data_IF_665811006509
#
_entry.id   IF_665811006509
#
_cell.length_a   1.000
_cell.length_b   1.000
_cell.length_c   1.000
_cell.angle_alpha   90.00
_cell.angle_beta   90.00
_cell.angle_gamma   90.00
#
_symmetry.space_group_name_H-M   'P 1'
#
loop_
_entity.id
_entity.type
_entity.pdbx_description
1 polymer ?
#
# COMPACT_ATOMS: atom_id res chain seq x y z
N UNK A 1 14.62 11.19 5.09
CA UNK A 1 13.42 9.87 4.91
C UNK A 1 12.01 9.60 4.92
N UNK A 2 11.39 9.37 4.56
CA UNK A 2 9.91 10.09 4.72
C UNK A 2 8.90 9.64 6.24
N UNK A 3 9.45 8.27 6.37
CA UNK A 3 9.04 7.54 8.04
C UNK A 3 9.65 8.42 9.21
N UNK A 4 10.90 9.42 8.80
CA UNK A 4 11.12 10.47 10.20
C UNK A 4 9.80 11.19 10.26
N UNK A 5 9.31 11.92 9.37
CA UNK A 5 7.62 12.42 9.55
C UNK A 5 6.84 11.72 10.54
N UNK A 6 6.97 10.68 10.61
CA UNK A 6 5.89 9.95 11.65
C UNK A 6 6.56 10.17 12.65
N UNK A 7 7.87 10.26 13.42
CA UNK A 7 8.67 10.31 14.30
C UNK A 7 8.01 11.54 14.71
N UNK A 8 8.57 12.81 14.04
CA UNK A 8 8.15 14.30 14.38
C UNK A 8 6.61 14.53 14.49
N UNK A 9 5.92 14.30 13.60
CA UNK A 9 4.54 14.67 14.01
C UNK A 9 3.51 14.05 14.85
N UNK A 10 3.92 12.99 15.58
CA UNK A 10 2.78 12.38 16.27
C UNK A 10 3.19 13.23 17.95
N UNK A 11 2.30 13.38 18.60
CA UNK A 11 2.12 14.09 19.84
C UNK A 11 2.67 13.67 21.30
N UNK A 12 2.78 12.10 21.52
CA UNK A 12 3.08 11.94 23.00
C UNK A 12 4.25 11.24 22.67
N UNK A 13 4.87 11.24 24.01
CA UNK A 13 6.29 10.08 23.68
C UNK A 13 6.40 8.47 22.97
N UNK A 14 5.10 7.94 23.94
CA UNK A 14 4.89 6.73 23.63
C UNK A 14 5.29 6.52 21.63
N UNK A 15 4.22 7.12 20.97
CA UNK A 15 4.04 6.94 19.74
C UNK A 15 5.61 7.32 18.84
N UNK A 16 6.07 8.70 19.78
CA UNK A 16 7.44 8.92 19.20
C UNK A 16 8.58 7.83 19.25
N UNK A 17 8.58 7.16 20.37
CA UNK A 17 9.73 5.98 20.58
C UNK A 17 9.55 4.76 19.54
N UNK A 18 7.91 4.77 19.21
CA UNK A 18 7.87 3.42 18.39
C UNK A 18 7.76 4.25 16.75
N UNK A 19 7.51 5.43 16.66
CA UNK A 19 7.88 5.66 15.03
C UNK A 19 9.65 5.64 14.75
N UNK A 20 10.08 6.04 15.90
CA UNK A 20 12.11 6.17 15.82
C UNK A 20 12.40 4.80 15.36
N UNK A 21 11.59 3.50 15.61
CA UNK A 21 12.04 2.55 15.78
C UNK A 21 11.89 1.93 14.17
N UNK A 22 10.46 2.39 13.68
CA UNK A 22 10.10 2.51 12.11
C UNK A 22 11.43 3.87 11.54
N UNK A 23 11.58 4.14 11.50
CA UNK A 23 12.69 5.22 11.07
C UNK A 23 13.81 4.51 10.64
N UNK A 24 14.13 3.43 11.54
CA UNK A 24 15.51 2.99 11.89
C UNK A 24 15.03 1.87 10.83
N UNK A 25 14.23 0.83 10.52
CA UNK A 25 13.59 -0.15 10.11
C UNK A 25 13.78 0.31 8.68
N UNK A 26 12.69 1.35 8.04
CA UNK A 26 13.00 2.23 6.67
C UNK A 26 14.58 2.23 6.34
N UNK A 27 15.26 2.87 7.15
CA UNK A 27 16.94 3.20 6.69
C UNK A 27 17.31 1.71 6.50
N UNK A 28 17.03 0.66 7.44
CA UNK A 28 17.40 -0.38 6.72
C UNK A 28 16.99 -1.00 5.31
N UNK A 29 15.79 -0.91 5.32
CA UNK A 29 15.11 -1.31 3.87
C UNK A 29 15.87 -0.51 2.99
N UNK A 30 15.76 0.37 2.64
CA UNK A 30 16.24 1.17 1.53
C UNK A 30 17.86 0.76 1.60
N UNK A 31 18.70 0.93 2.42
CA UNK A 31 20.03 0.20 2.59
C UNK A 31 19.76 -1.06 1.77
N UNK A 32 19.88 -2.07 2.37
CA UNK A 32 19.22 -3.87 1.72
C UNK A 32 19.04 -3.61 0.48
N UNK A 33 17.74 -2.75 -0.09
CA UNK A 33 17.43 -3.27 -0.93
C UNK A 33 18.23 -2.30 -2.42
N UNK A 34 18.92 -1.06 -2.03
CA UNK A 34 19.62 -0.35 -2.65
C UNK A 34 20.77 -1.75 -3.16
N UNK A 35 21.59 -2.07 -2.17
CA UNK A 35 22.11 -3.09 -2.03
C UNK A 35 22.15 -4.33 -3.05
N UNK A 36 20.52 -5.07 -3.09
CA UNK A 36 20.45 -5.77 -4.02
C UNK A 36 20.21 -5.43 -5.30
N UNK A 37 19.42 -4.04 -5.52
CA UNK A 37 19.20 -3.43 -7.13
C UNK A 37 20.75 -3.36 -7.73
N UNK A 38 21.65 -2.90 -7.27
CA UNK A 38 23.13 -3.12 -7.64
C UNK A 38 23.43 -4.24 -8.16
N UNK A 39 23.11 -5.77 -7.55
CA UNK A 39 23.33 -6.82 -8.14
C UNK A 39 22.33 -7.41 -9.25
N UNK A 40 21.45 -6.75 -9.58
CA UNK A 40 20.20 -6.52 -10.50
C UNK A 40 20.74 -6.02 -11.86
N UNK A 41 21.08 -4.83 -11.85
CA UNK A 41 21.76 -3.39 -12.46
C UNK A 41 20.72 -2.88 -13.11
N UNK A 42 19.16 -2.86 -12.51
CA UNK A 42 18.39 -1.96 -13.08
C UNK A 42 17.49 -1.80 -11.92
N UNK A 43 17.40 -0.19 -11.97
CA UNK A 43 16.15 0.40 -11.55
C UNK A 43 15.35 1.06 -12.08
N UNK A 44 14.11 1.49 -12.14
CA UNK A 44 12.50 2.36 -12.45
C UNK A 44 12.35 3.35 -11.34
N UNK A 45 12.06 4.48 -11.95
CA UNK A 45 11.44 5.88 -11.42
C UNK A 45 10.08 5.39 -10.49
N UNK A 46 10.21 6.26 -9.48
CA UNK A 46 8.76 5.84 -8.79
C UNK A 46 7.69 6.31 -9.16
N UNK A 47 6.64 5.10 -9.24
CA UNK A 47 5.23 5.60 -10.13
C UNK A 47 4.84 7.53 -9.22
N UNK A 48 4.50 7.87 -10.40
CA UNK A 48 3.98 9.12 -10.32
C UNK A 48 2.75 9.50 -9.44
N UNK A 49 1.77 8.28 -9.27
CA UNK A 49 0.66 8.09 -8.27
C UNK A 49 1.19 7.94 -6.89
N UNK A 50 2.14 7.45 -6.48
CA UNK A 50 2.66 6.91 -4.88
C UNK A 50 3.55 8.08 -5.02
N UNK A 51 3.80 8.77 -5.42
CA UNK A 51 5.12 10.36 -5.40
C UNK A 51 3.99 11.20 -4.79
N UNK A 52 2.57 11.35 -5.64
CA UNK A 52 1.64 12.67 -5.40
C UNK A 52 1.31 11.74 -3.60
N UNK A 53 0.82 10.54 -3.46
CA UNK A 53 0.37 9.92 -1.90
C UNK A 53 1.55 10.59 -1.20
N UNK A 54 2.86 10.38 -1.18
CA UNK A 54 3.62 10.73 0.06
C UNK A 54 3.81 11.84 -0.30
N UNK A 55 3.95 12.75 -1.20
CA UNK A 55 3.89 14.55 -1.38
C UNK A 55 2.76 14.94 -0.50
N UNK A 56 1.90 14.34 -0.57
CA UNK A 56 0.28 14.64 0.16
C UNK A 56 0.83 14.49 1.56
N UNK A 57 1.26 12.89 2.00
CA UNK A 57 1.45 12.90 3.26
C UNK A 57 2.56 13.63 3.81
N UNK A 58 3.77 13.95 3.15
CA UNK A 58 4.73 14.59 4.02
C UNK A 58 4.11 16.22 4.21
N UNK A 59 3.06 16.58 3.37
CA UNK A 59 2.94 18.41 3.09
C UNK A 59 1.29 18.50 4.22
N UNK A 60 1.43 17.37 4.81
CA UNK A 60 -0.20 17.36 5.88
C UNK A 60 -0.05 17.74 7.14
N UNK A 61 -0.67 18.63 7.67
CA UNK A 61 -0.58 19.65 8.65
C UNK A 61 -1.29 18.84 10.28
N UNK A 62 -1.57 17.75 10.23
CA UNK A 62 -1.88 16.88 11.30
C UNK A 62 -1.13 15.73 11.32
N UNK A 63 -0.88 14.68 12.45
CA UNK A 63 -0.18 13.80 12.54
C UNK A 63 -1.48 12.58 11.79
N UNK A 64 -2.79 12.33 12.28
CA UNK A 64 -3.77 11.53 12.07
C UNK A 64 -3.73 11.63 10.56
N UNK A 65 -3.27 12.41 9.41
CA UNK A 65 -3.29 12.72 7.72
C UNK A 65 -1.87 12.07 7.71
N UNK A 66 -0.94 12.16 8.62
CA UNK A 66 0.88 11.72 8.27
C UNK A 66 0.10 9.89 8.51
N UNK A 67 0.06 9.91 9.61
CA UNK A 67 -0.38 8.27 9.66
C UNK A 67 -1.57 7.60 9.08
N UNK A 68 -2.20 8.24 8.49
CA UNK A 68 -3.12 7.53 7.24
C UNK A 68 -2.54 7.63 6.77
N UNK A 69 -1.99 8.54 5.74
CA UNK A 69 -1.06 8.21 4.37
C UNK A 69 0.17 7.22 3.99
N UNK A 70 0.80 7.40 6.00
CA UNK A 70 1.99 6.40 5.62
C UNK A 70 1.14 5.06 6.60
N UNK A 71 1.09 4.73 7.66
CA UNK A 71 0.94 3.92 8.39
C UNK A 71 -0.37 2.83 7.61
N UNK A 72 -1.67 3.29 7.52
CA UNK A 72 -2.70 2.81 6.89
C UNK A 72 -2.61 2.41 5.32
N UNK A 73 -2.01 3.18 4.45
CA UNK A 73 -1.92 2.86 2.70
C UNK A 73 -0.02 3.01 2.58
N UNK A 74 0.60 3.42 2.30
CA UNK A 74 1.92 3.30 1.82
C UNK A 74 2.27 1.83 2.45
N UNK A 75 2.47 1.42 3.88
CA UNK A 75 2.98 0.45 4.37
C UNK A 75 2.01 -0.31 3.81
N UNK A 76 0.56 -0.21 4.01
CA UNK A 76 -0.17 -1.77 3.63
C UNK A 76 0.08 -1.89 2.18
N UNK A 77 0.26 -0.76 1.50
CA UNK A 77 0.86 -1.27 0.02
C UNK A 77 2.09 -2.27 -0.68
N UNK A 78 2.98 -1.49 0.56
CA UNK A 78 4.24 -2.32 1.06
C UNK A 78 4.18 -3.42 1.01
N UNK A 79 3.36 -3.83 1.96
CA UNK A 79 3.17 -4.99 2.90
C UNK A 79 2.40 -6.49 1.75
N UNK A 80 1.69 -5.92 1.00
CA UNK A 80 0.69 -6.81 0.15
C UNK A 80 1.66 -7.12 -0.80
N UNK A 81 2.59 -5.71 -1.46
CA UNK A 81 3.92 -6.13 -2.58
C UNK A 81 4.54 -6.89 -2.04
N UNK A 82 5.29 -6.47 -1.11
CA UNK A 82 6.29 -7.50 -0.52
C UNK A 82 6.43 -8.96 0.28
N UNK A 83 4.89 -9.22 -0.10
CA UNK A 83 4.00 -10.70 0.66
C UNK A 83 3.93 -11.61 -0.99
N UNK A 84 3.15 -10.83 -2.08
CA UNK A 84 3.21 -11.34 -3.45
C UNK A 84 4.42 -11.71 -3.92
N UNK A 85 5.49 -10.55 -4.01
CA UNK A 85 7.05 -10.39 -4.12
C UNK A 85 7.63 -12.23 -3.32
N UNK A 86 7.82 -12.56 -2.16
CA UNK A 86 7.93 -13.26 -1.37
C UNK A 86 7.28 -14.54 -2.16
N UNK A 87 6.01 -14.67 -2.34
CA UNK A 87 5.45 -15.99 -2.92
C UNK A 87 5.88 -15.71 -4.07
N UNK A 88 6.28 -15.22 -5.16
CA UNK A 88 6.47 -15.84 -6.39
C UNK A 88 8.06 -15.88 -7.03
N UNK A 89 8.83 -15.18 -5.68
CA UNK A 89 10.06 -15.37 -6.33
C UNK A 89 10.48 -16.68 -6.11
N UNK A 90 11.68 -16.94 -7.19
CA UNK A 90 12.39 -17.97 -7.00
C UNK A 90 13.69 -17.95 -6.47
N UNK A 91 14.04 -16.14 -6.18
CA UNK A 91 15.78 -15.89 -5.61
C UNK A 91 15.33 -16.12 -3.96
N UNK A 92 16.33 -17.32 -3.60
CA UNK A 92 16.89 -17.75 -2.12
C UNK A 92 17.34 -16.08 -1.28
N UNK A 93 18.11 -15.31 -1.86
CA UNK A 93 18.66 -14.00 -1.33
C UNK A 93 17.31 -13.03 -0.75
N UNK A 94 16.38 -12.87 -2.12
CA UNK A 94 15.29 -12.04 -2.62
C UNK A 94 14.14 -12.54 -1.55
N UNK A 95 13.99 -13.52 -1.21
CA UNK A 95 12.76 -14.48 -0.01
C UNK A 95 12.92 -14.26 1.15
N UNK A 96 14.29 -14.05 1.70
CA UNK A 96 14.78 -14.10 2.48
C UNK A 96 14.91 -12.67 3.00
N UNK A 97 15.24 -11.68 1.98
CA UNK A 97 15.37 -10.07 2.21
C UNK A 97 14.24 -9.93 2.87
N UNK A 98 13.05 -10.16 1.20
CA UNK A 98 11.94 -9.53 1.35
C UNK A 98 11.32 -9.83 2.90
N UNK A 99 11.32 -11.49 3.36
CA UNK A 99 10.75 -11.76 4.34
C UNK A 99 10.86 -11.27 5.91
N UNK A 100 12.27 -10.55 5.83
CA UNK A 100 12.58 -10.16 7.65
C UNK A 100 11.95 -8.63 7.10
N UNK A 101 12.23 -8.09 5.80
CA UNK A 101 11.25 -6.37 5.53
C UNK A 101 9.80 -6.70 6.45
N UNK A 102 8.77 -7.81 5.66
CA UNK A 102 7.69 -7.77 6.16
C UNK A 102 7.24 -8.12 7.26
N UNK A 103 8.25 -8.88 8.03
CA UNK A 103 8.01 -8.84 9.78
C UNK A 103 8.06 -7.17 10.52
N UNK A 104 8.76 -6.51 9.82
CA UNK A 104 8.77 -5.11 10.30
C UNK A 104 7.74 -4.12 9.69
N UNK A 105 7.08 -4.00 8.28
CA UNK A 105 6.34 -3.55 7.73
C UNK A 105 4.94 -3.88 8.58
N UNK A 106 4.92 -5.43 8.93
CA UNK A 106 3.67 -6.32 9.79
C UNK A 106 3.59 -4.95 10.80
N UNK A 107 4.18 -4.66 11.82
CA UNK A 107 4.32 -4.03 12.94
C UNK A 107 3.89 -2.41 12.40
N UNK A 108 4.62 -1.84 11.38
CA UNK A 108 4.16 -0.74 10.80
C UNK A 108 2.77 -0.45 10.49
N UNK A 109 2.20 -1.20 10.07
CA UNK A 109 0.22 -1.62 9.55
C UNK A 109 0.02 -1.50 10.87
N UNK A 110 0.56 -2.46 11.97
CA UNK A 110 -0.26 -2.93 13.12
C UNK A 110 -0.12 -1.40 14.22
N UNK A 111 0.72 -0.64 13.79
CA UNK A 111 0.83 0.64 14.44
C UNK A 111 0.25 1.50 14.04
N UNK A 112 -0.44 2.03 12.89
CA UNK A 112 -1.41 2.83 12.60
C UNK A 112 -2.57 2.65 13.21
N UNK A 113 -3.53 1.55 12.98
CA UNK A 113 -4.34 1.18 13.78
C UNK A 113 -4.86 1.28 14.93
N UNK A 114 -3.95 0.50 15.48
CA UNK A 114 -3.58 0.44 17.25
C UNK A 114 -3.98 1.90 17.55
N UNK A 115 -3.03 2.69 17.03
CA UNK A 115 -3.03 4.25 17.47
C UNK A 115 -4.02 4.89 17.32
N UNK A 116 -4.32 5.03 15.80
CA UNK A 116 -5.33 5.93 15.35
C UNK A 116 -6.98 5.36 15.97
N UNK A 117 -6.94 4.47 16.02
CA UNK A 117 -8.30 3.74 16.59
C UNK A 117 -8.70 4.55 17.84
N UNK A 118 -8.21 4.52 19.00
CA UNK A 118 -8.86 5.17 19.89
C UNK A 118 -8.91 6.48 19.64
N UNK A 119 -7.73 7.43 18.82
CA UNK A 119 -7.89 8.85 18.67
C UNK A 119 -9.28 9.27 17.71
N UNK A 120 -9.37 8.48 17.07
CA UNK A 120 -10.93 8.32 16.01
C UNK A 120 -11.60 8.35 16.57
N UNK A 121 -11.91 7.41 17.88
CA UNK A 121 -13.03 6.94 18.90
C UNK A 121 -13.48 8.26 19.64
N UNK A 122 -12.46 8.97 20.18
CA UNK A 122 -12.54 10.55 21.01
C UNK A 122 -12.50 12.00 20.38
N UNK A 123 -12.34 11.46 18.71
CA UNK A 123 -12.08 13.02 17.87
C UNK A 123 -13.77 13.36 17.25
N UNK A 124 -13.67 14.37 17.62
CA UNK A 124 -15.17 15.13 17.23
C UNK A 124 -15.74 14.71 15.65
N UNK A 125 -16.92 14.42 15.16
CA UNK A 125 -17.22 14.16 13.97
C UNK A 125 -16.87 14.79 12.88
N UNK A 126 -16.33 16.35 13.45
CA UNK A 126 -16.15 17.06 11.78
C UNK A 126 -14.55 16.53 11.69
N UNK A 127 -14.02 16.80 12.32
CA UNK A 127 -12.64 16.48 12.59
C UNK A 127 -12.49 14.78 11.98
N UNK A 128 -12.76 13.92 12.44
CA UNK A 128 -13.05 12.54 11.79
C UNK A 128 -13.63 12.60 10.28
N UNK A 129 -14.66 13.26 9.72
CA UNK A 129 -14.50 13.70 8.33
C UNK A 129 -14.05 14.32 7.80
N UNK A 130 -13.43 14.95 8.13
CA UNK A 130 -12.19 15.70 7.65
C UNK A 130 -11.02 14.95 7.08
N UNK A 131 -10.94 13.40 7.86
CA UNK A 131 -9.73 12.51 8.13
C UNK A 131 -10.15 11.35 7.72
N UNK A 132 -11.24 11.31 7.03
CA UNK A 132 -12.65 10.11 6.20
C UNK A 132 -11.89 10.84 4.67
N UNK A 133 -12.63 12.10 4.67
CA UNK A 133 -12.22 12.53 3.42
C UNK A 133 -10.52 12.36 2.69
N UNK A 134 -9.64 12.70 3.94
CA UNK A 134 -8.48 12.47 3.16
C UNK A 134 -7.65 10.95 2.78
N UNK A 135 -8.49 10.21 4.01
CA UNK A 135 -8.36 9.10 3.31
C UNK A 135 -8.69 7.96 1.83
N UNK A 136 -10.05 8.64 1.47
CA UNK A 136 -11.12 8.61 0.29
C UNK A 136 -9.57 8.92 -0.85
N UNK A 137 -9.24 10.49 -0.66
CA UNK A 137 -8.32 10.89 -1.90
C UNK A 137 -7.68 10.42 -2.16
N UNK A 138 -6.45 9.97 -0.62
CA UNK A 138 -5.22 9.29 -0.43
C UNK A 138 -5.76 7.81 -1.42
N UNK A 139 -6.64 6.69 -1.03
CA UNK A 139 -6.93 5.59 -1.97
C UNK A 139 -7.34 6.00 -3.39
N UNK A 140 -8.38 6.84 -3.60
CA UNK A 140 -8.49 6.96 -4.87
C UNK A 140 -7.55 6.96 -6.06
N UNK A 141 -6.53 8.35 -5.15
CA UNK A 141 -5.08 8.28 -6.16
C UNK A 141 -4.60 7.07 -6.82
N UNK A 142 -4.38 5.81 -5.62
CA UNK A 142 -4.04 4.79 -5.59
C UNK A 142 -4.73 4.16 -7.01
N UNK A 143 -6.22 3.93 -6.44
CA UNK A 143 -7.29 3.19 -6.99
C UNK A 143 -7.06 3.62 -8.82
N UNK A 144 -6.93 4.86 -8.85
CA UNK A 144 -7.69 5.67 -10.55
C UNK A 144 -5.97 5.30 -10.32
N UNK A 145 -4.86 5.00 -10.69
CA UNK A 145 -4.05 4.20 -11.39
C UNK A 145 -3.94 2.87 -11.66
N UNK A 146 -4.85 2.01 -10.96
CA UNK A 146 -4.73 0.90 -10.92
C UNK A 146 -5.76 -0.11 -11.82
N UNK A 147 -7.08 0.78 -11.59
CA UNK A 147 -8.09 0.54 -12.59
C UNK A 147 -8.00 1.49 -13.96
N UNK A 148 -6.95 2.12 -14.38
CA UNK A 148 -7.04 2.65 -15.36
C UNK A 148 -5.82 1.68 -16.18
N UNK A 149 -5.22 0.59 -15.04
CA UNK A 149 -3.99 -0.02 -15.52
C UNK A 149 -3.95 -0.86 -16.82
N UNK A 150 -5.31 -0.74 -17.33
CA UNK A 150 -4.98 -1.42 -19.22
C UNK A 150 -4.90 -0.05 -19.87
N UNK A 151 -5.10 1.40 -19.67
CA UNK A 151 -5.15 2.65 -20.77
C UNK A 151 -3.99 3.72 -20.63
N UNK A 152 -4.48 5.12 -20.00
CA UNK A 152 -3.64 6.06 -20.14
C UNK A 152 -2.23 6.38 -18.75
N UNK A 153 -3.22 5.55 -17.53
CA UNK A 153 -2.45 6.00 -16.55
C UNK A 153 -1.09 5.02 -16.48
N UNK A 154 -1.11 4.03 -16.86
CA UNK A 154 -0.10 2.90 -17.35
C UNK A 154 0.88 3.65 -18.30
N UNK A 155 0.16 3.95 -19.40
CA UNK A 155 0.69 5.03 -20.53
C UNK A 155 1.55 6.16 -19.88
N UNK A 156 1.14 6.63 -18.53
CA UNK A 156 1.76 7.97 -17.86
C UNK A 156 2.98 7.54 -16.53
N UNK A 157 3.26 6.24 -16.55
CA UNK A 157 4.20 5.59 -15.63
C UNK A 157 5.27 5.43 -16.41
N UNK A 158 6.34 6.63 -16.21
CA UNK A 158 7.65 6.09 -17.01
C UNK A 158 8.35 4.94 -16.55
N UNK A 159 8.16 4.77 -15.72
CA UNK A 159 8.88 3.36 -14.87
C UNK A 159 8.42 2.41 -15.62
N UNK A 160 7.08 2.08 -15.61
CA UNK A 160 6.43 0.59 -16.44
C UNK A 160 6.66 1.21 -18.29
N UNK A 161 7.02 2.06 -18.92
CA UNK A 161 7.49 2.13 -19.62
C UNK A 161 8.78 1.55 -20.09
N UNK A 162 9.35 1.49 -19.25
CA UNK A 162 10.67 1.15 -19.48
C UNK A 162 11.01 -0.62 -18.91
N UNK A 163 10.08 -0.48 -18.23
CA UNK A 163 9.76 -2.21 -18.41
C UNK A 163 9.72 -3.00 -19.74
N UNK A 164 8.88 -2.58 -20.16
CA UNK A 164 8.59 -3.16 -21.43
C UNK A 164 9.37 -3.16 -22.19
N UNK A 165 9.87 -1.90 -22.37
CA UNK A 165 11.33 -1.76 -23.42
C UNK A 165 12.23 -2.36 -22.77
N UNK A 166 12.49 -2.55 -21.69
CA UNK A 166 14.00 -3.66 -21.03
C UNK A 166 13.41 -5.53 -21.51
N UNK A 167 11.97 -5.58 -21.53
CA UNK A 167 11.40 -6.86 -22.07
C UNK A 167 11.53 -6.90 -23.28
N UNK A 168 11.73 -6.21 -24.02
CA UNK A 168 11.80 -6.15 -25.53
C UNK A 168 10.33 -6.39 -26.00
N UNK A 169 9.45 -5.79 -25.16
CA UNK A 169 7.61 -5.62 -25.64
C UNK A 169 7.38 -4.57 -26.37
N UNK A 170 6.50 -4.21 -27.33
CA UNK A 170 6.22 -3.30 -27.85
C UNK A 170 5.40 -2.18 -26.86
N UNK A 171 4.85 -1.18 -27.04
CA UNK A 171 4.42 -0.71 -26.17
C UNK A 171 2.79 -0.59 -26.45
N UNK A 172 3.11 0.04 -27.66
CA UNK A 172 1.73 0.01 -28.50
C UNK A 172 0.84 -1.25 -28.30
N UNK A 173 1.55 -2.76 -29.09
CA UNK A 173 1.40 -3.97 -29.18
C UNK A 173 0.50 -4.34 -27.76
N UNK A 174 1.38 -4.22 -26.45
CA UNK A 174 1.11 -4.70 -25.25
C UNK A 174 -0.15 -3.86 -24.76
N UNK A 175 -0.36 -2.68 -25.14
CA UNK A 175 -1.59 -1.81 -24.94
C UNK A 175 -2.83 -1.79 -25.52
N UNK A 176 -2.46 -2.59 -26.91
CA UNK A 176 -3.57 -3.18 -28.30
C UNK A 176 -3.92 -4.63 -27.38
N UNK A 177 -3.32 -5.68 -26.83
CA UNK A 177 -3.11 -6.20 -26.49
C UNK A 177 -3.86 -6.98 -24.92
N UNK A 178 -4.31 -5.51 -24.29
CA UNK A 178 -4.57 -5.09 -23.24
C UNK A 178 -6.16 -4.82 -23.57
N UNK A 179 -6.25 -4.08 -24.46
CA UNK A 179 -7.80 -3.62 -24.60
C UNK A 179 -8.50 -5.08 -25.38
N UNK A 180 -8.28 -5.64 -26.29
CA UNK A 180 -8.24 -6.70 -26.87
C UNK A 180 -8.88 -7.85 -25.44
N UNK A 181 -8.12 -8.07 -24.59
CA UNK A 181 -8.31 -8.78 -23.51
C UNK A 181 -9.36 -8.76 -22.69
N UNK A 182 -9.61 -7.32 -22.54
CA UNK A 182 -11.04 -6.60 -21.66
C UNK A 182 -11.73 -7.00 -22.49
N UNK A 183 -12.14 -6.71 -23.76
CA UNK A 183 -12.85 -7.11 -24.87
C UNK A 183 -13.40 -8.55 -24.95
N UNK A 184 -12.35 -9.32 -24.66
CA UNK A 184 -13.18 -10.62 -24.37
C UNK A 184 -12.97 -11.55 -22.49
N UNK A 185 -13.31 -9.99 -22.12
CA UNK A 185 -13.91 -10.35 -20.72
C UNK A 185 -12.40 -11.03 -19.76
N UNK A 186 -11.41 -11.15 -20.30
CA UNK A 186 -10.26 -11.76 -19.34
C UNK A 186 -9.79 -10.25 -18.71
N UNK A 187 -9.98 -10.86 -17.36
CA UNK A 187 -10.18 -9.43 -16.59
C UNK A 187 -8.88 -9.93 -15.57
N UNK A 188 -8.24 -8.42 -14.99
CA UNK A 188 -6.98 -8.45 -14.55
C UNK A 188 -7.28 -8.83 -13.09
N UNK A 189 -7.84 -9.89 -12.76
CA UNK A 189 -7.95 -10.14 -11.53
C UNK A 189 -6.77 -11.29 -10.85
N UNK A 190 -6.30 -10.99 -9.46
CA UNK A 190 -5.13 -11.76 -8.94
C UNK A 190 -5.21 -12.83 -8.97
N UNK A 191 -4.02 -13.96 -9.01
CA UNK A 191 -4.06 -14.78 -9.21
C UNK A 191 -4.57 -15.66 -8.02
N UNK A 192 -5.31 -16.41 -7.45
CA UNK A 192 -5.56 -17.37 -6.25
C UNK A 192 -4.41 -17.39 -5.02
N UNK A 193 -4.64 -16.68 -4.11
CA UNK A 193 -3.91 -16.86 -2.76
C UNK A 193 -3.18 -15.41 -2.94
N UNK A 194 -2.93 -14.30 -3.55
CA UNK A 194 -2.51 -13.26 -4.10
C UNK A 194 -2.65 -12.49 -2.83
N UNK A 195 -2.22 -11.06 -2.68
CA UNK A 195 -2.94 -10.36 -1.43
C UNK A 195 -3.33 -8.79 -2.38
N UNK A 196 -4.45 -8.62 -2.54
CA UNK A 196 -4.61 -7.31 -2.89
C UNK A 196 -4.94 -6.36 -1.82
N UNK A 197 -3.23 -5.40 -2.15
CA UNK A 197 -3.35 -4.53 -0.91
C UNK A 197 -4.49 -3.63 -0.92
N UNK A 198 -5.13 -3.11 -1.71
CA UNK A 198 -6.30 -2.02 -1.32
C UNK A 198 -7.30 -3.11 -0.31
N UNK A 199 -7.71 -4.11 -1.48
CA UNK A 199 -9.29 -4.78 -0.25
C UNK A 199 -8.87 -5.58 0.61
N UNK A 200 -7.58 -5.92 0.57
CA UNK A 200 -7.30 -7.57 1.62
C UNK A 200 -7.01 -6.33 3.31
N UNK A 201 -5.80 -5.31 2.89
CA UNK A 201 -5.15 -4.31 3.76
C UNK A 201 -5.60 -3.29 4.15
N UNK A 202 -5.69 -2.17 3.12
CA UNK A 202 -5.78 -0.93 3.03
C UNK A 202 -7.55 0.02 3.55
N UNK A 203 -8.64 -1.29 2.86
CA UNK A 203 -9.73 -0.83 2.96
C UNK A 203 -9.91 -1.72 4.11
N UNK A 204 -9.68 -2.78 4.45
CA UNK A 204 -9.83 -3.16 6.08
C UNK A 204 -9.28 -2.22 7.26
N UNK A 205 -8.15 -1.74 7.17
CA UNK A 205 -7.41 -1.20 8.31
C UNK A 205 -8.24 0.47 8.29
N UNK A 206 -8.70 1.19 7.21
CA UNK A 206 -9.74 2.15 7.06
C UNK A 206 -11.21 1.70 8.03
N UNK A 207 -11.40 1.00 7.23
CA UNK A 207 -13.02 1.06 7.71
C UNK A 207 -12.67 0.51 9.62
N UNK A 208 -11.82 -0.49 9.83
CA UNK A 208 -11.87 -1.01 11.50
C UNK A 208 -11.45 0.11 12.10
N UNK A 209 -10.80 1.76 11.81
CA UNK A 209 -10.64 2.00 12.87
C UNK A 209 -11.85 3.60 12.57
N UNK A 210 -12.61 3.32 11.76
CA UNK A 210 -13.78 4.34 11.16
C UNK A 210 -13.79 5.29 10.70
N UNK A 211 -12.92 5.40 9.47
CA UNK A 211 -12.94 6.54 8.46
C UNK A 211 -13.88 5.87 7.04
N UNK A 212 -14.55 4.96 7.13
CA UNK A 212 -15.48 4.87 6.12
C UNK A 212 -16.50 5.60 6.86
N UNK A 213 -17.13 6.63 6.42
CA UNK A 213 -18.03 7.11 6.91
C UNK A 213 -19.79 7.48 5.93
N UNK A 214 -20.57 7.77 6.88
CA UNK A 214 -21.68 8.27 5.68
C UNK A 214 -21.40 8.82 4.52
N UNK A 215 -20.51 9.82 4.74
CA UNK A 215 -20.05 11.32 3.91
C UNK A 215 -19.15 10.21 3.08
N UNK A 216 -18.12 9.72 2.99
CA UNK A 216 -17.20 9.03 2.25
C UNK A 216 -17.61 7.58 1.34
N UNK A 217 -18.57 6.72 2.25
CA UNK A 217 -18.63 5.60 1.81
C UNK A 217 -19.52 5.58 0.42
N UNK A 218 -20.43 6.67 -0.21
CA UNK A 218 -20.79 7.11 -1.64
C UNK A 218 -19.79 7.55 -2.58
N UNK A 219 -18.22 7.80 -1.94
CA UNK A 219 -17.34 8.66 -2.72
C UNK A 219 -16.74 6.98 -3.05
N UNK A 220 -15.69 6.15 -2.27
CA UNK A 220 -15.47 5.29 -3.04
C UNK A 220 -16.38 3.82 -4.33
N UNK A 221 -17.94 3.78 -3.67
CA UNK A 221 -18.78 3.36 -4.37
C UNK A 221 -18.69 4.35 -5.88
N UNK A 222 -18.93 5.44 -5.94
CA UNK A 222 -19.16 6.34 -7.21
C UNK A 222 -17.44 6.25 -7.86
N UNK A 223 -16.46 5.98 -6.97
CA UNK A 223 -14.90 5.69 -7.55
C UNK A 223 -14.59 3.99 -8.22
N UNK A 224 -15.55 3.32 -7.81
CA UNK A 224 -15.59 1.67 -8.23
C UNK A 224 -14.64 1.25 -7.26
N UNK A 225 -14.45 2.01 -5.95
CA UNK A 225 -13.80 1.52 -5.15
C UNK A 225 -14.33 -0.04 -3.97
N UNK A 226 -13.69 -0.79 -3.39
CA UNK A 226 -14.47 -1.98 -3.16
C UNK A 226 -14.45 -1.61 -1.65
N UNK A 227 -14.93 -1.55 -0.76
CA UNK A 227 -15.07 -1.43 0.56
C UNK A 227 -15.34 -2.71 1.25
N UNK A 228 -14.18 -3.28 1.85
CA UNK A 228 -13.83 -4.52 2.56
C UNK A 228 -13.76 -4.21 3.91
N UNK A 229 -14.60 -4.92 4.70
CA UNK A 229 -14.46 -5.08 6.18
C UNK A 229 -13.96 -6.28 6.73
N UNK A 230 -13.44 -6.94 5.81
CA UNK A 230 -13.19 -8.16 6.76
C UNK A 230 -11.78 -8.55 6.61
N UNK A 231 -11.69 -8.43 8.08
CA UNK A 231 -9.92 -8.16 8.81
C UNK A 231 -9.07 -9.44 8.58
N UNK A 232 -9.47 -10.43 7.97
CA UNK A 232 -8.74 -11.61 8.24
C UNK A 232 -7.67 -11.89 7.83
N UNK A 233 -7.66 -11.33 6.91
CA UNK A 233 -5.74 -11.19 5.92
C UNK A 233 -5.04 -10.18 7.01
N UNK A 234 -5.41 -8.57 7.07
CA UNK A 234 -4.75 -7.67 7.60
C UNK A 234 -4.34 -8.58 9.19
N UNK A 235 -5.01 -8.88 10.04
CA UNK A 235 -5.32 -9.46 11.52
C UNK A 235 -4.02 -10.99 11.35
N UNK A 236 -3.90 -11.31 10.25
CA UNK A 236 -3.19 -12.83 9.69
C UNK A 236 -1.22 -12.46 9.76
N UNK A 237 -1.62 -10.79 9.11
CA UNK A 237 -0.19 -9.69 8.73
C UNK A 237 0.06 -9.41 10.07
N UNK A 238 -0.32 -8.68 10.75
CA UNK A 238 -0.29 -8.27 12.02
C UNK A 238 0.95 -9.38 13.26
N UNK A 239 1.46 -8.28 14.05
CA UNK A 239 2.25 -8.62 15.24
C UNK A 239 3.67 -9.18 14.77
N UNK A 240 4.06 -8.90 13.87
CA UNK A 240 5.08 -8.97 13.02
C UNK A 240 5.84 -10.59 12.86
N UNK A 241 5.20 -11.66 12.90
CA UNK A 241 4.94 -12.91 11.99
C UNK A 241 4.04 -12.93 11.02
N UNK A 242 4.05 -12.26 9.88
CA UNK A 242 2.94 -12.30 8.68
C UNK A 242 2.95 -13.40 8.40
N UNK A 243 2.15 -14.40 8.32
CA UNK A 243 1.39 -15.80 7.50
C UNK A 243 1.60 -15.25 6.61
N UNK A 244 2.47 -16.01 5.51
CA UNK A 244 3.17 -15.63 4.30
C UNK A 244 2.10 -16.65 3.38
N UNK A 245 1.63 -17.54 3.73
CA UNK A 245 0.88 -18.43 3.54
C UNK A 245 -0.96 -18.69 4.07
N UNK A 246 -1.08 -17.53 4.95
CA UNK A 246 -2.44 -17.52 5.44
C UNK A 246 -3.73 -17.60 4.62
N UNK A 247 -3.63 -16.66 3.33
CA UNK A 247 -4.14 -16.91 2.18
C UNK A 247 -4.74 -18.19 1.47
N UNK A 248 -4.29 -19.02 1.69
CA UNK A 248 -4.40 -20.45 1.01
C UNK A 248 -5.50 -21.04 1.92
N UNK A 249 -6.20 -20.82 3.25
CA UNK A 249 -6.92 -21.67 4.15
C UNK A 249 -8.25 -21.09 3.45
N UNK A 250 -8.44 -20.11 2.66
CA UNK A 250 -10.00 -19.56 2.17
C UNK A 250 -10.04 -20.35 0.79
N UNK A 251 -9.31 -20.70 -0.19
CA UNK A 251 -9.34 -21.17 -1.60
C UNK A 251 -9.75 -22.48 -2.04
N UNK A 252 -10.20 -23.18 -0.47
CA UNK A 252 -10.55 -24.92 -0.83
C UNK A 252 -11.82 -25.02 -0.54
#
# INVERSE_FOLDING_TARGET
MTAACVTHSVPDAGAKLYAATQTMDEARHVEVYAKYCEKIAMTYPMSPWLKALIDATLQSDRHEKVMIGMNMIVESLALGAFNNMYRTTSCPLLKKLTFNVMRDESRHVSFGHVYLGPVFAEMHEDDREEMAQFAFDAVNVLASAQMQGGSLASRADPGFLMVLDNCGIDQDDFFKGMEEAEEMGISQALPPGQIHALEDLMMPAIARVGLVTERTRPLYEEAGIPISEDLSVLEAMEGGNPDADANVAAAE
#
